data_IF_159147121952
#
_entry.id   IF_159147121952
#
_cell.length_a   1.000
_cell.length_b   1.000
_cell.length_c   1.000
_cell.angle_alpha   90.00
_cell.angle_beta   90.00
_cell.angle_gamma   90.00
#
_symmetry.space_group_name_H-M   'P 1'
#
loop_
_entity.id
_entity.type
_entity.pdbx_description
1 polymer ?
#
# COMPACT_ATOMS: atom_id res chain seq x y z
N UNK A 1 18.97 -10.67 -34.62
CA UNK A 1 17.24 -10.73 -33.44
C UNK A 1 18.11 -11.49 -32.21
N UNK A 2 18.65 -12.73 -32.17
CA UNK A 2 19.09 -13.81 -30.97
C UNK A 2 19.43 -12.23 -29.49
N UNK A 3 20.72 -11.32 -30.16
CA UNK A 3 21.68 -10.50 -29.41
C UNK A 3 20.56 -9.80 -28.60
N UNK A 4 19.63 -9.04 -29.13
CA UNK A 4 18.25 -8.09 -28.82
C UNK A 4 17.45 -9.05 -28.05
N UNK A 5 17.31 -9.88 -28.40
CA UNK A 5 15.97 -10.63 -27.54
C UNK A 5 16.69 -10.87 -26.48
N UNK A 6 18.34 -11.90 -25.95
CA UNK A 6 19.15 -11.39 -25.10
C UNK A 6 18.84 -10.05 -23.92
N UNK A 7 19.48 -9.12 -24.49
CA UNK A 7 19.41 -7.80 -23.85
C UNK A 7 18.04 -7.12 -23.29
N UNK A 8 16.81 -7.46 -24.25
CA UNK A 8 15.89 -7.22 -23.99
C UNK A 8 15.13 -7.95 -22.69
N UNK A 9 15.58 -9.10 -22.59
CA UNK A 9 14.95 -10.11 -21.59
C UNK A 9 15.34 -9.72 -20.23
N UNK A 10 16.74 -8.86 -20.27
CA UNK A 10 17.78 -9.03 -19.00
C UNK A 10 17.78 -7.93 -18.30
N UNK A 11 17.89 -7.09 -19.16
CA UNK A 11 17.32 -4.96 -19.02
C UNK A 11 16.23 -4.78 -19.01
N UNK A 12 14.79 -5.34 -19.68
CA UNK A 12 13.50 -4.89 -19.06
C UNK A 12 13.67 -5.08 -17.68
N UNK A 13 13.42 -6.41 -16.75
CA UNK A 13 13.20 -6.34 -15.83
C UNK A 13 13.53 -6.20 -14.59
N UNK A 14 14.69 -5.74 -14.40
CA UNK A 14 15.59 -4.62 -13.94
C UNK A 14 15.32 -3.11 -14.01
N UNK A 15 14.92 -2.79 -15.31
CA UNK A 15 13.80 -1.27 -14.97
C UNK A 15 12.78 -1.26 -14.91
N UNK A 16 11.95 -2.29 -15.13
CA UNK A 16 10.77 -2.39 -14.75
C UNK A 16 10.86 -2.57 -12.87
N UNK A 17 11.89 -3.31 -12.12
CA UNK A 17 11.97 -3.06 -10.85
C UNK A 17 12.28 -2.03 -10.42
N UNK A 18 13.24 -1.35 -10.94
CA UNK A 18 13.99 0.31 -10.76
C UNK A 18 12.62 0.74 -10.53
N UNK A 19 11.75 0.91 -11.58
CA UNK A 19 10.49 1.81 -11.63
C UNK A 19 9.41 1.70 -10.38
N UNK A 20 9.05 0.34 -10.48
CA UNK A 20 8.21 0.10 -9.35
C UNK A 20 8.71 0.42 -7.88
N UNK A 21 10.31 0.44 -7.47
CA UNK A 21 11.19 0.75 -6.97
C UNK A 21 10.78 2.65 -6.44
N UNK A 22 11.12 3.46 -7.19
CA UNK A 22 10.67 4.40 -7.40
C UNK A 22 9.12 4.73 -7.27
N UNK A 23 8.36 4.55 -7.60
CA UNK A 23 7.06 4.32 -7.77
C UNK A 23 6.36 4.13 -6.00
N UNK A 24 7.03 2.79 -5.42
CA UNK A 24 6.93 2.77 -3.87
C UNK A 24 7.39 3.71 -3.04
N UNK A 25 8.65 4.82 -3.50
CA UNK A 25 9.23 4.96 -2.96
C UNK A 25 8.29 6.65 -2.56
N UNK A 26 7.33 6.97 -3.94
CA UNK A 26 6.87 8.56 -4.46
C UNK A 26 5.69 8.20 -3.45
N UNK A 27 5.27 7.09 -3.37
CA UNK A 27 3.86 6.46 -2.63
C UNK A 27 4.26 6.67 -1.05
N UNK A 28 5.30 6.42 -0.86
CA UNK A 28 5.96 6.25 0.64
C UNK A 28 5.90 7.73 1.11
N UNK A 29 6.35 8.41 0.33
CA UNK A 29 6.73 9.79 0.82
C UNK A 29 5.86 10.52 0.67
N UNK A 30 4.74 10.65 0.14
CA UNK A 30 3.39 10.71 0.38
C UNK A 30 2.55 10.92 1.46
N UNK A 31 2.86 9.51 2.04
CA UNK A 31 1.97 9.22 2.97
C UNK A 31 2.54 9.14 4.53
N UNK A 32 4.17 9.69 4.52
CA UNK A 32 4.82 9.54 5.15
C UNK A 32 4.90 11.12 6.20
N UNK A 33 4.11 10.82 7.32
CA UNK A 33 3.75 12.24 8.08
C UNK A 33 2.38 12.56 8.98
N UNK A 34 1.76 11.74 7.92
CA UNK A 34 0.13 11.51 7.79
C UNK A 34 -0.34 11.32 8.92
N UNK A 35 -1.17 10.95 9.97
CA UNK A 35 -2.14 10.50 10.39
C UNK A 35 -2.78 8.75 9.83
N UNK A 36 -2.51 9.04 8.66
CA UNK A 36 -2.66 7.66 7.84
C UNK A 36 -1.72 6.71 7.82
N UNK A 37 -0.39 6.95 8.15
CA UNK A 37 0.67 5.89 8.67
C UNK A 37 0.35 5.25 10.27
N UNK A 38 -0.33 6.50 11.07
CA UNK A 38 -0.46 5.46 12.19
C UNK A 38 -1.51 4.70 12.36
N UNK A 39 -2.66 4.72 11.46
CA UNK A 39 -3.51 4.00 11.74
C UNK A 39 -3.61 2.95 10.41
N UNK A 40 -2.35 2.76 9.85
CA UNK A 40 -2.50 2.08 8.46
C UNK A 40 -1.57 0.69 9.61
N UNK A 41 -0.65 1.50 10.58
CA UNK A 41 0.66 0.85 10.86
C UNK A 41 -0.18 -0.35 12.12
N UNK A 42 -1.55 0.75 12.90
CA UNK A 42 -2.35 -0.02 13.90
C UNK A 42 -3.28 -1.32 13.05
N UNK A 43 -4.07 -0.93 12.35
CA UNK A 43 -4.60 -2.16 11.29
C UNK A 43 -3.40 -3.95 10.95
N UNK A 44 -2.29 -3.26 10.55
CA UNK A 44 -0.95 -4.12 10.07
C UNK A 44 -1.34 -4.94 11.13
N UNK A 45 -1.02 -4.43 12.80
CA UNK A 45 -0.75 -5.02 13.95
C UNK A 45 -1.64 -5.61 14.30
N UNK A 46 -3.36 -5.43 13.92
CA UNK A 46 -4.01 -6.38 14.20
C UNK A 46 -4.52 -7.36 13.32
N UNK A 47 -3.82 -7.33 12.09
CA UNK A 47 -4.08 -8.14 10.89
C UNK A 47 -2.91 -9.31 11.50
N UNK A 48 -1.53 -8.71 11.92
CA UNK A 48 -0.90 -9.72 12.19
C UNK A 48 -1.69 -10.99 13.39
N UNK A 49 -1.97 -10.49 14.09
CA UNK A 49 -2.73 -10.77 15.17
C UNK A 49 -3.90 -11.95 14.93
N UNK A 50 -4.15 -11.40 14.10
CA UNK A 50 -5.59 -11.84 13.48
C UNK A 50 -4.91 -13.60 12.88
N UNK A 51 -4.04 -13.10 12.21
CA UNK A 51 -3.20 -14.08 11.41
C UNK A 51 -2.39 -15.62 12.33
N UNK A 52 -2.24 -14.91 13.95
CA UNK A 52 -1.20 -15.78 14.56
C UNK A 52 -2.04 -16.30 14.89
N UNK A 53 -3.92 -15.61 15.39
CA UNK A 53 -4.39 -16.53 15.99
C UNK A 53 -5.43 -17.74 15.38
N UNK A 54 -5.91 -17.52 14.11
CA UNK A 54 -5.99 -18.11 12.74
C UNK A 54 -5.25 -19.44 13.04
N UNK A 55 -3.62 -19.48 12.83
CA UNK A 55 -3.18 -20.45 12.51
C UNK A 55 -3.02 -21.47 13.82
N UNK A 56 -3.40 -20.41 15.04
CA UNK A 56 -3.39 -21.17 16.26
C UNK A 56 -4.88 -21.77 17.05
N UNK A 57 -5.35 -21.76 15.68
CA UNK A 57 -7.04 -22.35 15.71
C UNK A 57 -7.77 -21.72 17.03
N UNK A 58 -7.68 -20.51 17.16
CA UNK A 58 -8.46 -19.96 18.50
C UNK A 58 -9.60 -19.04 17.61
N UNK A 59 -10.50 -20.28 17.25
CA UNK A 59 -11.63 -19.93 16.38
C UNK A 59 -12.30 -18.61 17.15
N UNK A 60 -12.70 -18.38 18.62
CA UNK A 60 -13.40 -17.61 19.09
C UNK A 60 -12.75 -15.98 18.59
N UNK A 61 -11.03 -15.98 19.23
CA UNK A 61 -10.30 -15.07 18.81
C UNK A 61 -10.60 -14.27 17.06
N UNK A 62 -10.11 -15.54 16.21
CA UNK A 62 -10.21 -15.74 15.13
C UNK A 62 -11.11 -14.66 14.39
N UNK A 63 -12.43 -15.38 14.14
CA UNK A 63 -13.49 -14.71 14.15
C UNK A 63 -14.06 -13.63 14.66
N UNK A 64 -13.83 -12.82 16.25
CA UNK A 64 -13.69 -11.39 16.06
C UNK A 64 -13.22 -10.41 15.49
N UNK A 65 -11.22 -11.23 15.32
CA UNK A 65 -10.81 -9.89 15.36
C UNK A 65 -10.72 -10.16 13.31
N UNK A 66 -11.59 -11.21 12.71
CA UNK A 66 -11.54 -11.28 11.33
C UNK A 66 -12.67 -10.19 10.83
N UNK A 67 -13.52 -10.39 12.07
CA UNK A 67 -14.99 -9.29 11.86
C UNK A 67 -14.56 -8.03 12.01
N UNK A 68 -13.66 -7.54 13.08
CA UNK A 68 -12.90 -6.44 12.57
C UNK A 68 -11.94 -6.03 12.03
N UNK A 69 -11.16 -6.70 10.99
CA UNK A 69 -10.45 -6.51 9.84
C UNK A 69 -11.64 -6.09 9.24
N UNK A 70 -12.96 -7.21 8.46
CA UNK A 70 -13.72 -6.78 7.67
C UNK A 70 -14.61 -5.27 7.39
N UNK A 71 -14.57 -4.82 8.57
CA UNK A 71 -15.65 -3.60 9.16
C UNK A 71 -14.20 -1.98 8.68
N UNK A 72 -13.05 -2.82 9.74
CA UNK A 72 -11.64 -2.02 9.91
C UNK A 72 -10.81 -1.55 8.11
N UNK A 73 -10.92 -2.41 6.86
CA UNK A 73 -10.95 -1.82 5.69
C UNK A 73 -11.84 -0.27 5.03
N UNK A 74 -13.38 -0.87 5.74
CA UNK A 74 -13.82 0.18 5.26
C UNK A 74 -13.77 1.93 6.60
N UNK A 75 -13.15 1.35 7.48
CA UNK A 75 -12.43 2.66 8.62
C UNK A 75 -11.41 3.14 7.77
N UNK A 76 -10.47 2.02 7.33
CA UNK A 76 -9.22 2.21 6.04
C UNK A 76 -9.18 3.23 5.08
N UNK A 77 -10.40 3.37 4.51
CA UNK A 77 -11.15 3.74 3.21
C UNK A 77 -11.27 5.30 3.62
N UNK A 78 -12.18 5.45 4.62
CA UNK A 78 -12.95 6.27 4.96
C UNK A 78 -11.62 7.45 5.46
N UNK A 79 -10.88 7.06 6.91
CA UNK A 79 -9.45 7.84 7.38
C UNK A 79 -8.87 8.43 5.85
N UNK A 80 -8.36 7.45 4.93
CA UNK A 80 -7.33 7.43 3.91
C UNK A 80 -8.27 8.61 2.48
N UNK A 81 -9.06 8.77 2.91
CA UNK A 81 -10.25 9.70 2.30
C UNK A 81 -9.89 11.01 1.67
N UNK A 82 -8.95 11.62 2.84
CA UNK A 82 -8.24 12.66 2.80
C UNK A 82 -7.00 12.91 1.94
N UNK A 83 -6.30 12.09 2.14
CA UNK A 83 -5.14 11.56 1.62
C UNK A 83 -5.24 11.72 -0.12
N UNK A 84 -6.27 10.29 -0.09
CA UNK A 84 -6.81 10.15 -1.93
C UNK A 84 -6.77 11.83 -2.23
N UNK A 85 -8.02 12.69 -1.63
CA UNK A 85 -8.04 13.64 -2.66
C UNK A 85 -6.70 14.43 -2.64
N UNK A 86 -6.21 14.67 -1.76
CA UNK A 86 -4.52 15.58 -1.73
C UNK A 86 -3.88 14.56 -2.81
N UNK A 87 -3.79 13.60 -2.80
CA UNK A 87 -2.69 12.89 -4.25
C UNK A 87 -3.39 13.20 -5.25
N UNK A 88 -4.91 12.98 -5.30
CA UNK A 88 -5.27 13.58 -6.57
C UNK A 88 -5.41 14.80 -7.38
N UNK A 89 -5.50 15.71 -6.33
CA UNK A 89 -5.40 17.49 -6.57
C UNK A 89 -3.79 17.78 -6.74
N UNK A 90 -2.62 17.01 -6.09
CA UNK A 90 -1.68 17.16 -6.59
C UNK A 90 -1.29 16.82 -7.62
N UNK A 91 -1.37 15.50 -8.16
CA UNK A 91 -1.19 15.36 -9.78
C UNK A 91 -1.85 15.81 -10.71
N UNK A 92 -3.32 16.19 -10.26
CA UNK A 92 -4.41 17.57 -11.62
C UNK A 92 -3.94 18.91 -11.10
N UNK A 93 -3.22 19.67 -10.35
CA UNK A 93 -2.88 20.81 -10.52
C UNK A 93 -1.67 21.21 -10.55
N UNK A 94 -1.88 21.28 -11.96
CA UNK A 94 -0.82 22.15 -12.71
C UNK A 94 -0.14 23.11 -12.41
N UNK A 95 1.16 22.66 -11.83
CA UNK A 95 2.07 23.53 -11.16
C UNK A 95 3.58 23.86 -12.33
N UNK A 96 2.74 23.65 -14.08
CA UNK A 96 3.47 23.35 -15.37
C UNK A 96 2.59 25.22 -15.99
N UNK A 97 2.28 25.77 -15.37
CA UNK A 97 1.73 26.69 -16.07
C UNK A 97 2.00 28.18 -15.80
N UNK A 98 3.39 28.14 -15.86
CA UNK A 98 3.73 29.37 -15.70
C UNK A 98 5.04 29.77 -16.85
#
# INVERSE_FOLDING_TARGET
MEILDLIVSTILPIIDIILVAVMLYWVYKLIRGTSAIIIFRGFVIIYIIWWITDIANMNILSNILGGFISVGVFALIIVFQQEIRRFLLILGSNRITN
#
